data_IF_338284550746
#
_entry.id   IF_338284550746
#
_cell.length_a   1.000
_cell.length_b   1.000
_cell.length_c   1.000
_cell.angle_alpha   90.00
_cell.angle_beta   90.00
_cell.angle_gamma   90.00
#
_symmetry.space_group_name_H-M   'P 1'
#
loop_
_entity.id
_entity.type
_entity.pdbx_description
1 polymer ?
#
# COMPACT_ATOMS: atom_id res chain seq x y z
N UNK A 1 2.66 -3.00 19.65
CA UNK A 1 2.20 -2.35 18.33
C UNK A 1 1.07 -3.19 18.01
N UNK A 2 0.41 -2.72 17.25
CA UNK A 2 -0.93 -3.47 16.48
C UNK A 2 -1.12 -2.94 15.24
N UNK A 3 -0.59 -3.96 14.21
CA UNK A 3 -0.47 -3.26 12.80
C UNK A 3 -1.71 -2.83 12.13
N UNK A 4 -2.66 -4.21 12.13
CA UNK A 4 -3.82 -3.83 11.40
C UNK A 4 -4.50 -5.08 12.59
N UNK A 5 -5.77 -4.47 12.75
CA UNK A 5 -7.04 -6.05 12.93
C UNK A 5 -6.99 -6.62 12.01
N UNK A 6 -6.48 -8.65 12.35
CA UNK A 6 -6.94 -9.71 11.72
C UNK A 6 -8.12 -9.44 11.24
N UNK A 7 -8.91 -9.07 12.13
CA UNK A 7 -10.47 -8.91 11.27
C UNK A 7 -10.83 -8.04 10.37
N UNK A 8 -10.10 -7.38 9.41
CA UNK A 8 -10.17 -6.90 8.18
C UNK A 8 -9.79 -7.97 7.30
N UNK A 9 -8.93 -8.41 7.62
CA UNK A 9 -8.69 -10.60 6.58
C UNK A 9 -9.44 -10.81 6.69
N UNK A 10 -10.30 -11.25 8.20
CA UNK A 10 -11.38 -12.10 7.80
C UNK A 10 -12.44 -11.57 7.36
N UNK A 11 -12.37 -10.00 7.00
CA UNK A 11 -14.28 -9.58 6.11
C UNK A 11 -13.70 -9.85 4.74
N UNK A 12 -12.67 -9.19 4.38
CA UNK A 12 -12.13 -9.47 3.28
C UNK A 12 -12.18 -11.19 2.45
N UNK A 13 -11.52 -12.05 3.22
CA UNK A 13 -12.08 -13.63 3.08
C UNK A 13 -13.32 -13.55 2.89
N UNK A 14 -14.04 -13.43 4.03
CA UNK A 14 -15.23 -13.42 3.69
C UNK A 14 -16.07 -13.25 2.70
N UNK A 15 -16.02 -11.98 2.04
CA UNK A 15 -16.36 -11.14 1.13
C UNK A 15 -15.89 -11.90 -0.30
N UNK A 16 -14.66 -12.33 -0.67
CA UNK A 16 -14.51 -12.80 -1.84
C UNK A 16 -14.67 -14.32 -1.86
N UNK A 17 -14.81 -15.32 -0.92
CA UNK A 17 -15.61 -16.41 -0.91
C UNK A 17 -17.09 -16.69 -1.32
N UNK A 18 -17.56 -17.77 -2.39
CA UNK A 18 -18.92 -18.02 -2.66
C UNK A 18 -18.84 -19.27 -2.12
N UNK A 19 -18.21 -20.16 -1.52
CA UNK A 19 -18.74 -21.40 -0.94
C UNK A 19 -19.51 -21.09 0.79
N UNK A 20 -20.20 -21.53 0.55
CA UNK A 20 -21.27 -21.54 2.19
C UNK A 20 -19.76 -22.41 3.17
N UNK A 21 -19.83 -23.26 2.79
CA UNK A 21 -18.70 -24.41 3.84
C UNK A 21 -17.25 -23.63 3.67
N UNK A 22 -16.64 -23.10 2.44
CA UNK A 22 -15.92 -22.29 3.16
C UNK A 22 -15.41 -21.00 3.75
N UNK A 23 -16.46 -20.69 4.00
CA UNK A 23 -17.19 -19.40 4.49
C UNK A 23 -17.19 -19.93 6.56
N UNK A 24 -17.72 -20.91 6.62
CA UNK A 24 -18.04 -21.51 8.03
C UNK A 24 -16.72 -21.71 7.60
N UNK A 25 -15.48 -22.61 7.55
CA UNK A 25 -14.10 -22.66 7.75
C UNK A 25 -13.81 -21.42 7.88
N UNK A 26 -13.32 -20.52 7.77
CA UNK A 26 -13.07 -18.90 7.25
C UNK A 26 -13.48 -18.64 8.64
N UNK A 27 -14.72 -18.96 9.37
CA UNK A 27 -15.20 -17.95 10.60
C UNK A 27 -14.40 -19.16 11.62
N UNK A 28 -14.37 -20.03 11.70
CA UNK A 28 -14.15 -21.04 12.59
C UNK A 28 -12.20 -21.06 12.24
N UNK A 29 -11.59 -20.58 11.32
CA UNK A 29 -10.45 -20.34 11.58
C UNK A 29 -10.42 -19.09 12.12
N UNK A 30 -11.02 -18.33 11.92
CA UNK A 30 -10.93 -16.75 12.84
C UNK A 30 -11.68 -16.43 13.84
N UNK A 31 -11.82 -17.63 14.79
CA UNK A 31 -11.87 -17.96 16.05
C UNK A 31 -11.68 -17.55 17.03
N UNK A 32 -10.31 -17.54 16.87
CA UNK A 32 -9.42 -17.02 18.22
C UNK A 32 -9.38 -15.49 18.19
N UNK A 33 -9.86 -14.83 17.12
CA UNK A 33 -10.30 -13.20 16.97
C UNK A 33 -11.06 -13.19 18.61
N UNK A 34 -11.70 -13.82 19.11
CA UNK A 34 -12.51 -13.18 20.47
C UNK A 34 -12.00 -13.39 21.54
N UNK A 35 -10.69 -14.40 21.20
CA UNK A 35 -9.56 -14.59 22.52
C UNK A 35 -8.69 -12.89 22.55
N UNK A 36 -8.01 -12.33 21.49
CA UNK A 36 -7.28 -11.85 20.84
C UNK A 36 -8.22 -10.09 21.91
N UNK A 37 -9.77 -10.04 21.33
CA UNK A 37 -10.29 -9.03 21.46
C UNK A 37 -10.89 -8.98 23.61
N UNK A 38 -10.63 -10.29 23.92
CA UNK A 38 -11.10 -9.92 25.55
C UNK A 38 -9.52 -9.56 25.98
N UNK A 39 -8.20 -10.03 25.40
CA UNK A 39 -6.97 -9.63 26.19
C UNK A 39 -6.73 -8.38 25.53
N UNK A 40 -6.78 -7.62 24.83
CA UNK A 40 -7.10 -6.15 24.70
C UNK A 40 -7.31 -5.32 25.44
N UNK A 41 -8.05 -6.41 25.92
CA UNK A 41 -8.82 -5.00 26.90
C UNK A 41 -7.67 -4.93 28.17
N UNK A 42 -7.25 -5.65 28.42
CA UNK A 42 -5.87 -5.41 29.78
C UNK A 42 -5.02 -4.43 29.24
N UNK A 43 -4.73 -4.45 27.83
CA UNK A 43 -3.73 -3.52 27.37
C UNK A 43 -3.82 -1.91 27.93
N UNK A 44 -3.12 -0.92 28.33
CA UNK A 44 -3.13 0.21 28.42
C UNK A 44 -3.41 0.81 27.33
N UNK A 45 -2.06 0.85 26.38
CA UNK A 45 -1.98 1.46 25.71
C UNK A 45 -1.42 0.84 24.24
N UNK A 46 -2.00 1.32 23.28
CA UNK A 46 -1.69 0.29 21.51
C UNK A 46 -1.00 1.65 20.64
N UNK A 47 0.32 1.09 20.20
CA UNK A 47 0.85 1.58 19.17
C UNK A 47 0.11 1.20 17.86
N UNK A 48 -0.24 1.84 17.17
CA UNK A 48 -0.76 1.91 15.25
C UNK A 48 0.26 2.26 14.65
N UNK A 49 0.36 1.70 13.62
CA UNK A 49 1.41 2.51 12.37
C UNK A 49 0.69 3.51 11.22
N UNK A 50 -1.17 3.70 11.26
CA UNK A 50 -1.55 4.90 10.84
C UNK A 50 -2.54 5.29 11.68
N UNK A 51 -3.69 6.20 11.07
CA UNK A 51 -4.64 6.72 11.58
C UNK A 51 -5.72 5.28 11.02
N UNK A 52 -5.55 5.09 10.04
CA UNK A 52 -6.73 4.27 9.43
C UNK A 52 -6.67 3.21 10.26
N UNK A 53 -5.46 2.34 10.68
CA UNK A 53 -5.44 1.08 11.57
C UNK A 53 -5.43 1.86 12.94
N UNK A 54 -5.46 2.75 13.23
CA UNK A 54 -6.31 3.18 14.68
C UNK A 54 -7.61 3.31 14.86
N UNK A 55 -8.29 3.30 13.52
CA UNK A 55 -9.95 3.80 13.20
C UNK A 55 -10.22 2.14 13.80
N UNK A 56 -10.01 1.49 12.33
CA UNK A 56 -10.39 -0.59 12.49
C UNK A 56 -9.64 -0.76 13.94
N UNK A 57 -8.68 -0.56 14.88
CA UNK A 57 -8.32 -0.61 15.86
C UNK A 57 -9.61 -0.57 17.26
N UNK A 58 -10.29 0.60 17.26
CA UNK A 58 -11.35 1.06 17.80
C UNK A 58 -12.38 0.50 17.32
N UNK A 59 -13.01 0.67 16.30
CA UNK A 59 -14.28 -0.38 15.12
C UNK A 59 -14.27 -1.44 16.02
N UNK A 60 -13.39 -2.95 15.40
CA UNK A 60 -13.63 -3.54 15.81
C UNK A 60 -12.81 -4.71 17.19
N UNK A 61 -12.88 -3.87 18.03
CA UNK A 61 -11.97 -4.31 19.56
C UNK A 61 -12.88 -3.44 20.16
N UNK A 62 -13.30 -2.25 20.01
CA UNK A 62 -14.30 -1.04 20.79
C UNK A 62 -13.09 -0.57 21.88
N UNK A 63 -12.01 0.07 21.50
CA UNK A 63 -10.63 0.30 22.28
C UNK A 63 -10.94 1.71 22.36
N UNK A 64 -10.49 2.12 23.08
CA UNK A 64 -10.78 3.81 23.65
C UNK A 64 -9.79 4.74 22.89
N UNK A 65 -10.38 5.66 21.66
CA UNK A 65 -9.24 5.84 20.52
C UNK A 65 -7.79 7.10 21.32
N UNK A 66 -8.27 7.52 22.70
CA UNK A 66 -7.36 8.25 23.62
C UNK A 66 -6.18 7.38 23.74
N UNK A 67 -6.72 5.74 24.00
CA UNK A 67 -5.30 5.05 24.28
C UNK A 67 -4.45 4.65 23.15
N UNK A 68 -4.72 4.90 22.08
CA UNK A 68 -4.11 4.21 20.88
C UNK A 68 -2.94 5.44 20.03
N UNK A 69 -1.89 5.84 20.39
CA UNK A 69 -0.82 6.20 19.53
C UNK A 69 -0.77 6.60 18.36
N UNK A 70 -0.64 7.18 17.48
CA UNK A 70 -0.20 6.33 15.71
C UNK A 70 1.30 6.83 15.97
N UNK A 71 1.95 5.80 15.49
CA UNK A 71 3.44 6.34 15.20
C UNK A 71 3.61 5.60 13.93
N UNK A 72 4.16 5.92 13.13
CA UNK A 72 4.33 5.52 11.69
C UNK A 72 5.52 4.41 11.69
N UNK A 73 5.32 3.70 10.96
CA UNK A 73 6.71 2.49 11.07
C UNK A 73 7.99 3.40 10.23
N UNK A 74 9.01 3.38 11.06
CA UNK A 74 9.95 3.29 10.53
C UNK A 74 10.66 2.83 8.93
N UNK A 75 11.09 3.40 8.31
CA UNK A 75 11.61 3.31 6.72
C UNK A 75 13.17 3.20 6.55
N UNK A 76 13.56 2.42 6.16
CA UNK A 76 14.99 2.74 5.91
C UNK A 76 15.10 3.44 4.71
N UNK A 77 15.33 4.45 4.58
CA UNK A 77 15.82 6.00 3.65
C UNK A 77 17.06 6.00 2.78
N UNK A 78 17.99 5.27 3.56
CA UNK A 78 19.12 5.32 3.13
C UNK A 78 19.48 5.08 1.67
N UNK A 79 18.69 3.94 1.58
CA UNK A 79 19.12 3.56 0.09
C UNK A 79 17.78 4.13 -0.90
N UNK A 80 17.02 4.79 -0.81
CA UNK A 80 15.62 5.42 -1.00
C UNK A 80 16.17 6.89 -1.12
N UNK A 81 16.87 7.07 -2.01
CA UNK A 81 17.54 8.61 -2.55
C UNK A 81 16.68 9.32 -3.58
N UNK A 82 16.20 10.38 -3.52
CA UNK A 82 15.28 10.98 -4.61
C UNK A 82 16.20 10.74 -5.76
N UNK A 83 15.29 10.50 -6.91
CA UNK A 83 15.75 10.54 -8.25
C UNK A 83 15.19 11.44 -8.82
N UNK A 84 15.64 12.38 -9.81
CA UNK A 84 14.77 13.32 -10.22
C UNK A 84 14.91 12.55 -12.02
N UNK A 85 13.61 12.38 -12.29
CA UNK A 85 13.42 11.82 -13.68
C UNK A 85 13.83 13.12 -15.05
N UNK A 86 14.54 12.56 -16.04
CA UNK A 86 14.89 13.46 -17.06
C UNK A 86 14.33 12.72 -18.34
N UNK A 87 13.45 11.39 -18.08
CA UNK A 87 12.65 11.35 -19.49
C UNK A 87 11.44 10.60 -19.09
N UNK A 88 10.80 10.06 -20.14
CA UNK A 88 9.28 9.12 -19.51
C UNK A 88 9.26 8.46 -20.58
N UNK A 89 8.91 7.17 -20.19
CA UNK A 89 9.14 6.39 -21.04
C UNK A 89 7.40 5.85 -20.48
N UNK A 90 6.15 6.59 -19.95
CA UNK A 90 5.38 5.46 -19.33
C UNK A 90 5.46 4.46 -18.73
N UNK A 91 6.55 3.61 -18.20
CA UNK A 91 7.11 2.56 -17.30
C UNK A 91 6.15 2.69 -15.65
N UNK A 92 5.68 1.98 -15.45
CA UNK A 92 4.39 2.35 -14.60
C UNK A 92 5.46 0.81 -13.24
N UNK A 93 5.05 1.00 -12.37
CA UNK A 93 5.51 -0.07 -11.25
C UNK A 93 4.73 -0.28 -10.31
N UNK A 94 4.49 -1.35 -9.63
CA UNK A 94 4.01 -1.86 -8.72
C UNK A 94 4.61 -3.01 -7.62
N UNK A 95 4.25 -2.93 -6.53
CA UNK A 95 4.89 -4.11 -5.54
C UNK A 95 3.83 -4.54 -4.41
N UNK A 96 4.07 -5.46 -4.88
CA UNK A 96 2.98 -7.13 -3.94
C UNK A 96 4.12 -7.45 -3.04
N UNK A 97 3.85 -7.66 -2.07
CA UNK A 97 4.35 -8.79 -1.31
C UNK A 97 4.58 -10.27 -1.22
N UNK A 98 3.19 -10.25 -1.69
CA UNK A 98 1.96 -11.59 -2.14
C UNK A 98 0.85 -11.23 -3.29
N UNK A 99 1.07 -12.05 -4.48
CA UNK A 99 0.02 -12.02 -4.88
C UNK A 99 -1.68 -12.32 -5.05
N UNK A 100 -2.29 -11.31 -3.34
CA UNK A 100 -3.64 -11.87 -2.78
C UNK A 100 -4.61 -10.99 -3.44
N UNK A 101 -5.95 -11.03 -3.28
CA UNK A 101 -6.79 -9.98 -3.80
C UNK A 101 -6.58 -9.40 -3.23
N UNK A 102 -6.48 -9.02 -1.57
CA UNK A 102 -6.44 -7.47 -1.29
C UNK A 102 -5.28 -6.52 -1.72
N UNK A 103 -3.96 -6.88 -2.90
CA UNK A 103 -3.41 -5.77 -3.12
C UNK A 103 -4.46 -5.72 -5.18
N UNK A 104 -4.79 -6.14 -4.88
CA UNK A 104 -5.89 -5.46 -6.40
C UNK A 104 -5.37 -5.61 -8.25
N UNK A 105 -4.46 -6.41 -7.93
CA UNK A 105 -3.52 -6.26 -9.01
C UNK A 105 -4.50 -6.88 -10.04
N UNK A 106 -5.76 -7.53 -10.58
CA UNK A 106 -6.17 -7.70 -11.09
C UNK A 106 -6.81 -6.53 -11.90
N UNK A 107 -7.22 -5.05 -11.09
CA UNK A 107 -7.32 -4.30 -11.40
C UNK A 107 -6.50 -3.32 -11.96
N UNK A 108 -5.30 -3.31 -11.34
CA UNK A 108 -3.97 -2.81 -12.53
C UNK A 108 -3.97 -3.19 -13.93
N UNK A 109 -3.82 -4.80 -14.00
CA UNK A 109 -3.90 -5.67 -15.48
C UNK A 109 -5.18 -4.92 -16.39
N UNK A 110 -6.74 -5.18 -15.81
CA UNK A 110 -7.62 -4.39 -16.51
C UNK A 110 -7.03 -2.99 -16.92
N UNK A 111 -6.93 -1.95 -15.79
CA UNK A 111 -6.73 -0.72 -16.36
C UNK A 111 -5.49 -0.26 -17.18
N UNK A 112 -4.49 -1.09 -17.26
CA UNK A 112 -3.80 -1.52 -18.24
C UNK A 112 -4.06 -1.65 -19.65
N UNK A 113 -4.99 -2.85 -19.45
CA UNK A 113 -5.72 -2.97 -20.85
C UNK A 113 -6.67 -1.86 -21.10
N UNK A 114 -7.14 -1.21 -20.65
CA UNK A 114 -8.29 -0.67 -21.27
C UNK A 114 -7.21 0.68 -21.70
N UNK A 115 -6.27 1.13 -21.02
CA UNK A 115 -5.56 1.87 -21.30
C UNK A 115 -4.31 1.52 -22.85
N UNK A 116 -4.67 0.46 -23.07
CA UNK A 116 -3.64 -0.42 -24.59
C UNK A 116 -5.00 0.49 -25.39
N UNK A 117 -5.97 -0.17 -25.21
CA UNK A 117 -6.90 0.02 -25.92
C UNK A 117 -7.39 1.92 -26.60
N UNK A 118 -7.55 2.15 -25.33
CA UNK A 118 -7.59 4.03 -25.51
C UNK A 118 -6.08 4.44 -26.51
N UNK A 119 -4.93 3.32 -27.40
CA UNK A 119 -4.10 3.42 -28.00
C UNK A 119 -3.18 4.35 -27.55
N UNK A 120 -3.18 4.12 -26.09
CA UNK A 120 -1.77 4.53 -24.95
C UNK A 120 -0.76 3.74 -24.57
N UNK A 121 0.38 3.31 -25.16
CA UNK A 121 1.93 2.08 -24.95
C UNK A 121 1.73 2.77 -23.21
N UNK A 122 1.59 1.88 -22.17
CA UNK A 122 2.60 2.08 -21.08
C UNK A 122 3.17 0.37 -21.34
N UNK A 123 3.89 0.53 -20.40
CA UNK A 123 4.71 -0.93 -19.16
C UNK A 123 4.35 -1.23 -17.87
N UNK A 124 4.04 -1.97 -17.50
CA UNK A 124 3.86 -1.97 -16.11
C UNK A 124 5.11 -3.60 -15.83
N UNK A 125 6.03 -3.16 -14.83
CA UNK A 125 6.80 -3.80 -13.43
C UNK A 125 6.15 -3.66 -12.84
N UNK A 126 5.71 -5.27 -12.36
CA UNK A 126 5.59 -6.10 -10.84
C UNK A 126 6.23 -6.60 -10.30
N UNK A 127 6.73 -6.02 -8.98
CA UNK A 127 7.47 -6.81 -8.01
C UNK A 127 6.79 -7.67 -6.78
N UNK A 128 7.33 -8.88 -6.78
CA UNK A 128 6.64 -10.12 -6.15
C UNK A 128 6.33 -11.26 -6.62
N UNK A 129 5.39 -11.85 -6.05
CA UNK A 129 5.45 -12.90 -6.55
C UNK A 129 3.93 -13.20 -7.43
N UNK A 130 3.55 -14.06 -8.32
CA UNK A 130 2.24 -13.52 -9.46
C UNK A 130 1.45 -15.08 -9.30
N UNK A 131 0.54 -15.19 -8.85
CA UNK A 131 -0.29 -16.44 -9.12
C UNK A 131 -0.66 -16.72 -10.69
N UNK A 132 -1.28 -17.89 -10.49
CA UNK A 132 -1.54 -18.60 -12.09
C UNK A 132 -2.82 -17.77 -12.87
N UNK A 133 -3.61 -17.21 -11.84
CA UNK A 133 -4.83 -16.77 -12.33
C UNK A 133 -4.58 -15.74 -12.52
N UNK A 134 -3.64 -15.08 -12.12
CA UNK A 134 -3.37 -13.19 -12.79
C UNK A 134 -1.67 -13.69 -14.03
N UNK A 135 -1.28 -14.60 -13.82
CA UNK A 135 -0.52 -14.79 -15.08
C UNK A 135 -1.24 -14.92 -16.11
N UNK A 136 -2.84 -15.66 -15.77
CA UNK A 136 -4.00 -16.32 -17.22
C UNK A 136 -4.43 -15.40 -17.52
N UNK A 137 -4.57 -13.65 -16.78
CA UNK A 137 -5.02 -12.71 -16.78
C UNK A 137 -4.24 -11.86 -18.13
N UNK A 138 -3.15 -11.92 -17.53
CA UNK A 138 -2.20 -11.22 -18.63
C UNK A 138 -2.28 -11.93 -20.22
N UNK A 139 -1.81 -13.11 -19.94
CA UNK A 139 -2.23 -14.13 -21.39
C UNK A 139 -3.82 -13.39 -21.62
N UNK A 140 -4.51 -13.73 -21.31
CA UNK A 140 -6.55 -13.54 -21.62
C UNK A 140 -6.53 -12.37 -22.11
N UNK A 141 -5.75 -11.22 -21.69
CA UNK A 141 -5.95 -9.61 -21.91
C UNK A 141 -4.99 -9.16 -23.13
N UNK A 142 -3.92 -10.09 -23.42
CA UNK A 142 -2.90 -9.54 -24.83
C UNK A 142 -1.88 -8.83 -24.14
N UNK A 143 -1.46 -9.42 -22.70
CA UNK A 143 -0.46 -8.08 -22.33
C UNK A 143 0.95 -8.39 -21.91
N UNK A 144 1.44 -9.50 -22.40
CA UNK A 144 2.75 -10.33 -22.57
C UNK A 144 4.13 -9.52 -22.40
N UNK A 145 3.54 -8.52 -23.84
CA UNK A 145 4.76 -7.40 -24.05
C UNK A 145 4.94 -6.42 -23.38
N UNK A 146 4.00 -5.94 -22.37
CA UNK A 146 3.30 -4.56 -21.56
C UNK A 146 4.36 -5.15 -20.08
N UNK A 147 3.83 -6.58 -19.57
CA UNK A 147 3.67 -6.76 -18.24
C UNK A 147 5.40 -7.71 -18.31
N UNK A 148 6.11 -6.93 -17.44
CA UNK A 148 6.81 -8.04 -16.64
C UNK A 148 6.48 -8.21 -15.14
N UNK A 149 7.53 -8.96 -14.76
CA UNK A 149 7.83 -9.33 -13.45
C UNK A 149 8.76 -9.59 -12.57
N UNK A 150 9.13 -9.29 -11.31
CA UNK A 150 10.12 -9.55 -10.92
C UNK A 150 9.42 -10.34 -9.36
N UNK A 151 10.26 -11.47 -9.61
CA UNK A 151 10.42 -12.12 -7.73
C UNK A 151 10.88 -11.89 -6.76
N UNK A 152 10.92 -12.08 -5.91
CA UNK A 152 11.87 -11.31 -4.75
C UNK A 152 13.02 -11.10 -4.76
N UNK A 153 13.42 -9.58 -5.09
CA UNK A 153 14.69 -8.96 -5.31
C UNK A 153 15.41 -8.33 -4.19
N UNK A 154 16.80 -8.53 -4.16
CA UNK A 154 17.78 -8.05 -3.43
C UNK A 154 17.35 -6.75 -3.08
N UNK A 155 17.70 -5.81 -2.45
CA UNK A 155 17.50 -4.39 -1.71
C UNK A 155 17.83 -3.20 -2.85
N UNK A 156 19.16 -3.38 -3.46
CA UNK A 156 19.52 -2.68 -4.75
C UNK A 156 18.72 -2.68 -5.74
N UNK A 157 18.34 -3.83 -6.36
CA UNK A 157 18.21 -3.68 -7.36
C UNK A 157 16.50 -3.50 -7.47
N UNK A 158 15.38 -3.48 -6.01
CA UNK A 158 14.44 -3.01 -5.95
C UNK A 158 14.59 -1.33 -6.42
N UNK A 159 15.53 -0.90 -5.83
CA UNK A 159 15.46 0.61 -5.98
C UNK A 159 16.09 0.77 -7.54
N UNK A 160 16.65 0.20 -8.00
CA UNK A 160 17.13 0.51 -9.39
C UNK A 160 16.02 0.36 -10.35
N UNK A 161 14.96 -0.33 -9.95
CA UNK A 161 13.67 -0.66 -10.98
C UNK A 161 12.92 0.55 -10.20
N UNK A 162 12.81 0.87 -8.98
CA UNK A 162 11.90 2.31 -8.62
C UNK A 162 12.67 3.65 -9.56
N UNK A 163 13.80 3.79 -9.49
CA UNK A 163 14.65 4.69 -10.01
C UNK A 163 14.56 4.78 -11.28
N UNK A 164 14.08 3.54 -12.29
CA UNK A 164 14.41 3.16 -13.64
C UNK A 164 12.62 3.57 -14.16
N UNK A 165 11.96 3.38 -13.07
CA UNK A 165 10.44 3.60 -13.24
C UNK A 165 9.60 5.21 -13.42
N UNK A 166 8.46 5.46 -13.92
CA UNK A 166 8.09 6.91 -14.10
C UNK A 166 7.07 6.93 -13.17
N UNK A 167 6.22 6.91 -13.04
CA UNK A 167 4.65 6.33 -11.95
C UNK A 167 4.80 5.04 -11.26
N UNK A 168 4.78 5.22 -9.86
CA UNK A 168 4.27 3.80 -8.69
C UNK A 168 2.57 3.60 -8.83
N UNK A 169 1.84 2.70 -8.83
CA UNK A 169 0.61 2.03 -8.16
C UNK A 169 0.93 1.27 -7.08
N UNK A 170 0.18 2.12 -5.95
CA UNK A 170 -0.46 1.27 -4.61
C UNK A 170 -1.78 0.79 -4.58
N UNK A 171 -2.20 -0.28 -5.19
CA UNK A 171 -3.73 -0.24 -5.57
C UNK A 171 -4.62 -1.23 -4.39
N UNK A 172 -3.96 -1.77 -3.57
CA UNK A 172 -4.13 -2.25 -2.35
C UNK A 172 -5.78 -2.09 -1.80
N UNK A 173 -6.72 -2.69 -1.93
CA UNK A 173 -7.69 -2.75 -0.97
C UNK A 173 -7.55 -2.46 0.11
N UNK A 174 -6.47 -2.85 0.87
CA UNK A 174 -6.66 -2.24 2.78
C UNK A 174 -4.44 -2.38 2.96
N UNK A 175 -4.60 -1.68 3.46
CA UNK A 175 -3.09 -1.89 4.18
C UNK A 175 -2.91 -1.44 5.60
N UNK A 176 -2.27 -1.97 6.96
CA UNK A 176 -1.91 -1.30 7.84
C UNK A 176 -1.65 -0.08 7.93
N UNK A 177 -0.02 -0.08 6.83
CA UNK A 177 0.53 1.24 6.37
C UNK A 177 1.12 1.28 5.30
N UNK A 178 1.89 0.24 4.30
CA UNK A 178 2.18 0.12 3.01
C UNK A 178 3.40 0.76 2.58
N UNK A 179 4.71 -0.09 3.29
CA UNK A 179 5.72 0.51 2.90
C UNK A 179 6.48 0.17 1.51
N UNK A 180 5.62 -0.64 0.45
CA UNK A 180 5.94 0.00 -0.45
C UNK A 180 5.36 1.07 -1.84
N UNK A 181 4.39 1.62 -0.84
CA UNK A 181 4.30 2.84 -1.10
C UNK A 181 5.34 4.30 -0.74
N UNK A 182 5.34 3.96 0.41
CA UNK A 182 6.67 4.48 1.02
C UNK A 182 8.18 4.45 0.53
N UNK A 183 8.35 3.54 -0.28
CA UNK A 183 9.92 3.26 -0.69
C UNK A 183 9.52 3.78 -2.72
N UNK A 184 8.51 4.24 -2.98
CA UNK A 184 8.13 4.64 -4.35
C UNK A 184 7.96 6.10 -4.09
N UNK A 185 7.19 6.96 -3.05
CA UNK A 185 7.60 8.12 -2.90
C UNK A 185 8.92 8.27 -2.27
N UNK A 186 9.58 8.06 -1.67
CA UNK A 186 11.01 8.40 -0.92
C UNK A 186 11.87 8.41 -2.33
N UNK A 187 11.83 7.14 -3.52
CA UNK A 187 12.42 7.71 -4.41
C UNK A 187 11.70 8.79 -5.83
N UNK A 188 10.95 9.38 -5.29
CA UNK A 188 10.32 10.65 -5.81
C UNK A 188 9.38 9.98 -7.13
N UNK A 189 8.97 9.34 -6.60
CA UNK A 189 7.77 8.59 -7.90
C UNK A 189 6.51 9.48 -7.94
N UNK A 190 6.00 9.87 -8.60
CA UNK A 190 4.40 10.38 -8.87
C UNK A 190 3.75 8.83 -8.70
N UNK A 191 2.27 8.91 -7.67
CA UNK A 191 2.22 7.63 -7.22
C UNK A 191 0.34 7.64 -7.57
N UNK A 192 -0.10 7.06 -8.03
CA UNK A 192 -1.46 6.27 -7.89
C UNK A 192 -2.00 5.56 -6.69
N UNK A 193 -2.81 5.83 -5.89
CA UNK A 193 -2.83 4.90 -5.05
C UNK A 193 -4.76 4.76 -4.94
N UNK A 194 -5.35 3.60 -3.94
CA UNK A 194 -6.32 3.43 -4.00
C UNK A 194 -6.59 4.34 -2.88
N UNK A 195 -8.23 4.73 -2.65
CA UNK A 195 -8.76 5.74 -1.56
C UNK A 195 -9.16 5.36 -0.54
N UNK A 196 -8.48 3.56 0.10
CA UNK A 196 -8.33 2.56 0.84
C UNK A 196 -7.78 2.87 1.73
N UNK A 197 -7.85 2.36 3.28
CA UNK A 197 -7.10 2.32 4.34
C UNK A 197 -6.00 3.61 4.50
N UNK A 198 -4.40 2.76 4.87
CA UNK A 198 -3.40 4.00 5.51
C UNK A 198 -2.87 4.71 3.70
N UNK A 199 -3.14 3.97 2.56
CA UNK A 199 -2.22 4.74 1.48
C UNK A 199 -3.08 6.06 1.08
N UNK A 200 -3.77 6.63 1.37
CA UNK A 200 -4.44 8.55 1.42
C UNK A 200 -3.31 8.63 2.36
N UNK A 201 -3.08 8.69 3.44
CA UNK A 201 -2.41 8.73 4.63
C UNK A 201 -0.93 9.04 4.25
N UNK A 202 -0.58 8.40 3.48
CA UNK A 202 1.14 8.17 3.28
C UNK A 202 1.22 8.72 2.26
N UNK A 203 -0.04 9.03 0.80
CA UNK A 203 0.86 9.76 -0.34
C UNK A 203 0.41 11.00 -0.01
N UNK A 204 -0.50 11.30 0.85
CA UNK A 204 -0.96 13.25 0.68
C UNK A 204 -0.94 13.86 -0.34
N UNK A 205 0.35 14.62 -0.74
CA UNK A 205 -0.38 15.57 -1.68
C UNK A 205 0.82 14.98 -3.22
N UNK A 206 1.58 13.78 -2.90
CA UNK A 206 2.06 12.99 -3.56
C UNK A 206 1.71 12.17 -4.57
N UNK A 207 0.39 11.96 -4.58
CA UNK A 207 -0.52 10.85 -5.32
C UNK A 207 -2.10 11.67 -5.50
N UNK A 208 -1.82 10.72 -6.69
CA UNK A 208 -3.85 10.60 -7.43
C UNK A 208 -4.63 9.50 -6.83
N UNK A 209 -5.77 10.29 -6.37
CA UNK A 209 -6.48 9.19 -5.52
C UNK A 209 -7.43 8.33 -6.32
N UNK A 210 -7.71 6.84 -6.07
CA UNK A 210 -8.27 5.99 -7.07
C UNK A 210 -9.34 5.09 -6.32
N UNK A 211 -10.51 5.29 -6.58
CA UNK A 211 -11.72 4.38 -6.20
C UNK A 211 -11.16 3.22 -6.38
N UNK A 212 -10.84 2.22 -5.63
CA UNK A 212 -10.56 0.93 -5.23
C UNK A 212 -11.04 0.14 -6.44
N UNK A 213 -12.06 0.09 -6.10
CA UNK A 213 -13.35 -0.97 -6.77
C UNK A 213 -13.22 -0.39 -8.34
N UNK A 214 -13.14 0.53 -8.72
CA UNK A 214 -13.25 1.14 -9.99
C UNK A 214 -11.81 0.94 -10.75
N UNK A 215 -12.30 0.01 -11.74
CA UNK A 215 -11.37 0.40 -12.48
C UNK A 215 -11.20 1.22 -13.84
N UNK A 216 -12.13 2.06 -14.27
CA UNK A 216 -11.72 3.11 -15.34
C UNK A 216 -11.25 4.22 -14.40
N UNK A 217 -11.48 4.51 -12.88
CA UNK A 217 -10.69 5.78 -12.72
C UNK A 217 -9.86 5.41 -12.33
N UNK A 218 -8.86 4.25 -12.25
CA UNK A 218 -7.73 3.89 -12.18
C UNK A 218 -7.27 4.02 -13.77
N UNK A 219 -7.80 3.59 -14.66
CA UNK A 219 -7.55 3.74 -16.22
C UNK A 219 -7.21 5.21 -16.01
N UNK A 220 -8.26 5.86 -15.83
CA UNK A 220 -8.54 7.23 -15.96
C UNK A 220 -7.20 8.18 -15.15
N UNK A 221 -6.79 7.58 -13.65
CA UNK A 221 -5.04 8.64 -13.59
C UNK A 221 -4.06 8.23 -14.21
N UNK A 222 -4.44 6.83 -14.72
CA UNK A 222 -3.09 6.38 -15.31
C UNK A 222 -2.90 6.90 -16.86
N UNK A 223 -4.05 7.43 -17.44
CA UNK A 223 -4.29 8.48 -18.50
C UNK A 223 -4.19 9.94 -18.32
N UNK A 224 -4.53 10.13 -17.17
CA UNK A 224 -3.59 11.70 -16.45
C UNK A 224 -2.32 12.00 -16.52
N UNK A 225 -1.78 10.68 -16.10
CA UNK A 225 -0.26 10.59 -15.90
C UNK A 225 0.25 10.78 -16.67
N UNK A 226 -0.12 9.71 -17.55
CA UNK A 226 0.75 9.74 -18.97
C UNK A 226 0.89 11.21 -20.34
N UNK A 227 -0.47 11.55 -20.20
CA UNK A 227 -0.56 12.99 -20.67
C UNK A 227 0.09 14.08 -20.04
N UNK A 228 0.41 14.06 -18.87
CA UNK A 228 0.00 15.31 -18.26
C UNK A 228 1.60 15.79 -17.56
N UNK A 229 2.66 16.26 -18.39
CA UNK A 229 3.51 16.43 -18.15
C UNK A 229 3.90 17.11 -16.87
N UNK A 230 3.64 18.52 -16.33
CA UNK A 230 3.63 19.14 -15.51
C UNK A 230 2.52 18.67 -14.36
N UNK A 231 1.84 17.88 -14.00
CA UNK A 231 1.37 17.21 -12.96
C UNK A 231 1.95 15.67 -12.44
N UNK A 232 2.61 15.35 -13.54
CA UNK A 232 3.91 14.64 -13.23
C UNK A 232 4.72 15.07 -12.28
N UNK A 233 5.43 16.26 -12.88
CA UNK A 233 6.40 17.11 -12.43
C UNK A 233 6.02 18.12 -10.52
N UNK A 234 4.90 17.84 -10.09
CA UNK A 234 4.51 18.57 -9.59
C UNK A 234 4.42 17.54 -8.37
N UNK A 235 4.08 16.51 -8.97
CA UNK A 235 3.55 15.12 -7.99
C UNK A 235 4.90 14.73 -7.36
N UNK A 236 5.78 14.27 -8.58
CA UNK A 236 7.40 14.11 -8.35
C UNK A 236 7.64 15.38 -6.98
N UNK A 237 7.32 15.95 -7.04
CA UNK A 237 8.08 17.77 -6.19
C UNK A 237 7.42 17.80 -5.17
N UNK A 238 6.12 17.19 -5.05
CA UNK A 238 5.40 16.66 -3.36
C UNK A 238 5.95 15.35 -3.34
N UNK A 239 6.11 14.62 -3.82
CA UNK A 239 6.89 13.14 -3.05
C UNK A 239 8.48 13.61 -2.47
N UNK A 240 9.36 14.40 -2.97
CA UNK A 240 10.51 15.22 -2.27
C UNK A 240 10.02 15.29 -1.51
N UNK A 241 9.26 16.48 -0.91
CA UNK A 241 8.58 17.34 0.40
C UNK A 241 7.93 16.04 1.17
N UNK A 242 6.89 15.04 0.46
CA UNK A 242 6.35 14.04 1.28
C UNK A 242 8.08 12.68 1.97
N UNK A 243 8.44 12.69 1.50
CA UNK A 243 9.80 12.58 1.78
C UNK A 243 10.22 12.39 3.07
N UNK A 244 10.19 13.55 3.59
CA UNK A 244 10.70 14.31 4.43
C UNK A 244 9.77 14.15 6.18
N UNK A 245 8.44 13.54 5.65
CA UNK A 245 7.33 13.32 6.31
C UNK A 245 7.89 11.65 7.16
N UNK A 246 8.77 11.21 6.69
CA UNK A 246 8.65 10.00 6.99
C UNK A 246 10.51 9.75 7.79
N UNK A 247 10.48 9.07 8.65
CA UNK A 247 11.68 8.26 9.59
C UNK A 247 12.54 7.41 9.47
N UNK A 248 13.52 7.37 9.90
CA UNK A 248 14.25 5.80 9.88
C UNK A 248 13.85 5.11 11.62
N UNK A 249 14.67 3.65 11.70
CA UNK A 249 13.93 2.86 12.66
C UNK A 249 14.54 3.78 13.89
N UNK A 250 16.03 4.42 13.73
CA UNK A 250 16.67 5.36 14.86
C UNK A 250 15.08 5.90 15.28
N UNK A 251 14.90 7.18 14.61
CA UNK A 251 13.72 8.22 15.36
C UNK A 251 12.46 7.25 15.45
N UNK A 252 12.09 6.37 15.46
CA UNK A 252 10.82 5.06 15.41
C UNK A 252 11.10 4.59 16.72
N UNK A 253 12.13 4.07 17.00
CA UNK A 253 12.96 3.69 18.20
C UNK A 253 12.91 4.80 19.60
N UNK A 254 12.90 6.17 19.06
CA UNK A 254 13.21 7.23 19.84
C UNK A 254 11.31 7.52 20.63
N UNK A 255 11.12 7.68 19.19
CA UNK A 255 9.55 8.18 19.70
C UNK A 255 8.58 6.49 20.46
N UNK A 256 9.11 5.63 20.31
CA UNK A 256 8.51 4.72 21.42
C UNK A 256 9.22 4.54 22.66
N UNK A 257 10.06 5.11 22.75
CA UNK A 257 11.43 5.46 24.00
C UNK A 257 10.26 6.44 24.83
N UNK A 258 9.80 7.64 24.50
CA UNK A 258 9.15 9.04 24.45
C UNK A 258 7.78 8.59 25.09
N UNK A 259 7.12 7.51 24.56
CA UNK A 259 6.08 6.95 24.88
C UNK A 259 5.82 5.89 26.12
N UNK A 260 6.86 5.44 25.83
CA UNK A 260 7.23 4.72 27.04
C UNK A 260 7.37 5.25 28.73
N UNK A 261 7.84 6.38 28.48
CA UNK A 261 8.50 7.68 29.43
C UNK A 261 7.30 8.20 29.98
N UNK A 262 6.57 8.34 28.75
CA UNK A 262 4.80 9.19 29.36
C UNK A 262 4.30 8.33 30.30
N UNK A 263 4.45 7.33 29.29
CA UNK A 263 3.13 5.88 30.53
C UNK A 263 3.91 5.51 31.97
N UNK A 264 4.71 5.42 31.88
CA UNK A 264 5.80 5.09 33.29
C UNK A 264 5.49 6.23 34.57
N UNK A 265 5.83 7.50 33.96
CA UNK A 265 6.03 8.73 34.56
C UNK A 265 4.43 9.10 35.17
N UNK A 266 3.30 8.32 34.59
CA UNK A 266 2.00 8.39 34.69
C UNK A 266 1.13 9.78 34.15
N UNK A 267 1.56 10.12 33.10
CA UNK A 267 1.64 10.99 32.26
C UNK A 267 0.23 10.56 31.07
N UNK A 268 -0.04 9.64 30.89
CA UNK A 268 -0.77 8.76 30.07
C UNK A 268 -1.89 7.81 30.70
#
# INVERSE_FOLDING_TARGET
>A
TLHHPIHVDRDIDLENESSFLRKLAIKRWYSFLNFQKKNLKKVKKIISPSKSSKKDICHYFQYPAEQISVIWNGIDLADCKFHQRTSFNSEFVTIISSDVPMKNLRNILKALYLLKNDGLSAKLTIIGDLREDNKKLINDLDLNDLVSFRKKLPRNELIKILNASDIGIAASSYEGFGFPLVEMIATGLPVIVSDKASLPELAGDAGLKFNSDDVSDLKDKMKELVKNHALRDKLANNSKVRRDAFFGWDEYAKKLEELFEEIISGNI
#
